data_IF_331799951676
#
_entry.id   IF_331799951676
#
_cell.length_a   1.000
_cell.length_b   1.000
_cell.length_c   1.000
_cell.angle_alpha   90.00
_cell.angle_beta   90.00
_cell.angle_gamma   90.00
#
_symmetry.space_group_name_H-M   'P 1'
#
loop_
_entity.id
_entity.type
_entity.pdbx_description
1 polymer ?
#
# COMPACT_ATOMS: atom_id res chain seq x y z
N UNK A 1 -8.84 3.96 -4.43
CA UNK A 1 -10.29 4.40 -3.80
C UNK A 1 -9.40 4.97 -2.22
N UNK A 2 -9.55 6.19 -1.86
CA UNK A 2 -9.40 6.44 -0.43
C UNK A 2 -10.13 5.65 0.74
N UNK A 3 -10.08 5.16 1.63
CA UNK A 3 -10.38 4.57 2.61
C UNK A 3 -9.96 4.89 4.40
N UNK A 4 -10.90 5.03 5.34
CA UNK A 4 -10.53 5.33 6.66
C UNK A 4 -9.79 4.39 6.98
N UNK A 5 -9.12 3.94 7.80
CA UNK A 5 -7.82 3.22 8.45
C UNK A 5 -9.55 2.01 8.97
N UNK A 6 -10.71 2.35 9.48
CA UNK A 6 -11.34 0.83 10.18
C UNK A 6 -12.03 0.44 8.93
N UNK A 7 -12.13 0.92 7.87
CA UNK A 7 -13.13 0.35 6.20
C UNK A 7 -11.87 -0.59 5.70
N UNK A 8 -10.36 0.22 5.31
CA UNK A 8 -9.36 -0.21 4.67
C UNK A 8 -8.86 -1.74 5.35
N UNK A 9 -8.79 -1.25 7.11
CA UNK A 9 -8.49 -2.52 7.33
C UNK A 9 -9.17 -4.26 7.23
N UNK A 10 -10.21 -3.54 7.82
CA UNK A 10 -11.31 -4.72 7.90
C UNK A 10 -11.88 -5.10 6.40
N UNK A 11 -11.83 -4.51 5.61
CA UNK A 11 -11.59 -4.61 4.20
C UNK A 11 -10.19 -5.87 3.70
N UNK A 12 -9.37 -5.21 4.08
CA UNK A 12 -7.85 -6.39 3.79
C UNK A 12 -8.52 -7.83 4.44
N UNK A 13 -8.78 -7.74 5.87
CA UNK A 13 -8.54 -8.86 6.75
C UNK A 13 -9.42 -10.05 6.01
N UNK A 14 -11.19 -9.86 5.70
CA UNK A 14 -11.97 -9.99 4.79
C UNK A 14 -11.54 -10.66 3.60
N UNK A 15 -10.59 -10.18 2.65
CA UNK A 15 -9.99 -10.66 1.46
C UNK A 15 -8.75 -11.03 1.06
N UNK A 16 -9.37 -12.72 0.62
CA UNK A 16 -8.46 -13.62 0.90
C UNK A 16 -7.38 -13.16 -0.30
N UNK A 17 -8.01 -12.40 -1.46
CA UNK A 17 -7.02 -11.97 -2.84
C UNK A 17 -6.55 -10.83 -2.33
N UNK A 18 -6.44 -10.33 -1.14
CA UNK A 18 -5.68 -8.86 -0.81
C UNK A 18 -3.98 -9.04 -0.56
N UNK A 19 -3.58 -8.17 -1.03
CA UNK A 19 -2.04 -7.95 -0.89
C UNK A 19 -2.01 -6.63 -0.16
N UNK A 20 -0.95 -6.29 0.62
CA UNK A 20 -0.86 -5.21 1.67
C UNK A 20 0.87 -5.11 1.11
N UNK A 21 0.58 -3.48 0.50
CA UNK A 21 1.52 -2.93 -0.19
C UNK A 21 2.21 -1.48 0.64
N UNK A 22 3.56 -1.61 0.88
CA UNK A 22 3.85 -0.87 2.20
C UNK A 22 5.28 -0.01 0.76
N UNK A 23 4.67 1.69 0.82
CA UNK A 23 5.73 2.16 -0.64
C UNK A 23 6.28 3.34 0.22
N UNK A 24 6.88 2.82 1.31
CA UNK A 24 7.61 3.92 1.94
C UNK A 24 9.10 3.72 1.83
N UNK A 25 9.96 4.40 2.51
CA UNK A 25 11.51 4.18 2.50
C UNK A 25 11.91 2.88 3.38
N UNK A 26 13.08 2.00 3.38
CA UNK A 26 13.67 1.50 3.80
C UNK A 26 13.54 1.71 5.27
N UNK A 27 14.23 3.20 5.46
CA UNK A 27 14.31 3.69 7.02
C UNK A 27 13.02 3.70 7.64
N UNK A 28 12.23 4.05 7.25
CA UNK A 28 10.90 4.43 7.59
C UNK A 28 10.19 3.04 8.16
N UNK A 29 9.91 1.70 6.90
CA UNK A 29 9.89 0.41 7.16
C UNK A 29 10.19 0.05 8.79
N UNK A 30 11.71 0.08 8.77
CA UNK A 30 12.62 -0.09 9.83
C UNK A 30 12.14 0.15 11.02
N UNK A 31 11.17 1.41 11.53
CA UNK A 31 11.17 2.45 12.62
C UNK A 31 9.47 1.23 12.89
N UNK A 32 8.61 0.54 12.15
CA UNK A 32 7.58 -0.35 12.43
C UNK A 32 7.16 -0.28 10.81
N UNK A 33 5.86 -1.05 11.16
CA UNK A 33 5.67 -1.44 9.61
C UNK A 33 4.11 -2.71 10.07
N UNK A 34 3.06 -2.53 8.98
CA UNK A 34 2.07 -3.45 9.25
C UNK A 34 2.64 -4.37 8.71
N UNK A 35 1.62 -5.29 9.56
CA UNK A 35 2.47 -6.89 9.34
C UNK A 35 1.65 -8.16 7.91
N UNK A 36 3.59 -8.65 7.85
CA UNK A 36 3.06 -8.88 6.32
C UNK A 36 2.88 -8.10 4.75
N UNK A 37 3.08 -7.51 5.07
CA UNK A 37 3.23 -6.20 3.84
C UNK A 37 4.69 -6.68 3.38
N UNK A 38 4.04 -6.23 2.05
CA UNK A 38 4.90 -6.16 0.84
C UNK A 38 5.62 -4.91 0.50
N UNK A 39 7.36 -4.69 0.71
CA UNK A 39 7.48 -3.67 0.83
C UNK A 39 8.55 -3.03 -0.68
N UNK A 40 8.21 -1.87 -1.96
CA UNK A 40 8.94 -1.01 -2.73
C UNK A 40 8.64 0.22 -2.28
N UNK A 41 9.83 0.44 -2.25
CA UNK A 41 10.08 1.97 -2.20
C UNK A 41 9.27 2.57 -3.01
N UNK A 42 9.15 3.84 -2.88
CA UNK A 42 8.18 4.90 -3.73
C UNK A 42 9.21 5.33 -4.57
N UNK A 43 10.74 6.05 -4.01
CA UNK A 43 11.75 6.66 -4.21
C UNK A 43 12.47 6.03 -5.33
N UNK A 44 12.10 4.44 -5.51
CA UNK A 44 13.30 3.72 -6.47
C UNK A 44 13.27 4.40 -7.61
N UNK A 45 12.42 5.14 -8.30
CA UNK A 45 12.07 5.75 -9.32
C UNK A 45 12.10 4.30 -10.44
N UNK A 46 12.54 4.25 -11.61
CA UNK A 46 12.27 3.49 -12.58
C UNK A 46 11.86 1.99 -11.79
N UNK A 47 12.84 1.20 -10.63
CA UNK A 47 12.84 0.30 -9.85
C UNK A 47 11.53 -0.27 -9.24
N UNK A 48 10.79 1.12 -8.82
CA UNK A 48 9.77 1.03 -8.29
C UNK A 48 8.30 0.68 -9.48
N UNK A 49 8.26 1.41 -10.74
CA UNK A 49 7.60 1.15 -11.81
C UNK A 49 7.69 -0.37 -12.44
N UNK A 50 8.79 -0.52 -12.10
CA UNK A 50 9.28 -2.15 -12.70
C UNK A 50 8.68 -2.94 -11.35
N UNK A 51 8.91 -2.83 -10.24
CA UNK A 51 8.33 -3.60 -9.51
C UNK A 51 7.17 -3.88 -9.38
N UNK A 52 5.62 -2.04 -9.19
CA UNK A 52 4.85 -2.57 -10.05
C UNK A 52 4.07 -3.30 -10.70
N UNK A 53 4.67 -2.89 -12.04
CA UNK A 53 4.72 -3.53 -13.14
C UNK A 53 4.64 -5.28 -13.51
N UNK A 54 5.52 -5.87 -12.13
CA UNK A 54 5.51 -7.37 -12.01
C UNK A 54 4.49 -7.65 -11.05
N UNK A 55 3.78 -7.56 -10.66
CA UNK A 55 2.56 -7.45 -9.08
C UNK A 55 1.84 -7.99 -10.49
N UNK A 56 0.95 -9.04 -9.41
CA UNK A 56 -0.14 -9.79 -10.51
C UNK A 56 -1.71 -8.81 -9.96
N UNK A 57 -1.95 -8.65 -11.25
CA UNK A 57 -3.27 -7.58 -11.56
C UNK A 57 -4.19 -8.17 -11.18
N UNK A 58 -4.63 -9.46 -10.78
CA UNK A 58 -5.65 -9.95 -10.29
C UNK A 58 -5.73 -10.28 -8.97
N UNK A 59 -4.95 -9.38 -8.52
CA UNK A 59 -5.40 -9.55 -6.76
C UNK A 59 -5.72 -7.61 -6.19
N UNK A 60 -6.26 -7.33 -4.90
CA UNK A 60 -6.74 -6.40 -4.50
C UNK A 60 -5.73 -5.85 -3.81
N UNK A 61 -4.77 -4.29 -3.85
CA UNK A 61 -4.01 -3.88 -3.48
C UNK A 61 -4.59 -2.84 -2.23
N UNK A 62 -4.38 -3.13 -1.23
CA UNK A 62 -4.12 -2.31 -0.19
C UNK A 62 -3.02 -1.67 0.43
N UNK A 63 -3.09 -0.67 0.26
CA UNK A 63 -1.67 0.60 -0.08
C UNK A 63 -1.24 1.27 0.75
N UNK A 64 0.02 1.82 1.33
CA UNK A 64 -0.19 2.60 2.94
C UNK A 64 1.47 3.37 2.29
N UNK A 65 1.58 4.66 2.82
CA UNK A 65 2.87 4.83 2.95
C UNK A 65 2.77 5.62 4.62
N UNK A 66 3.30 6.89 5.00
CA UNK A 66 3.47 7.56 6.00
C UNK A 66 2.08 8.67 6.38
N UNK A 67 1.64 9.33 5.49
CA UNK A 67 0.64 10.40 5.50
C UNK A 67 -0.51 9.73 4.77
N UNK A 68 -0.21 9.20 3.32
CA UNK A 68 -1.35 9.22 2.65
C UNK A 68 -1.46 9.38 1.09
N UNK A 69 -0.02 10.28 0.95
CA UNK A 69 0.30 11.29 0.13
C UNK A 69 1.13 10.08 -1.29
N UNK A 70 1.81 9.30 -1.13
CA UNK A 70 2.72 8.54 -1.46
C UNK A 70 1.92 7.27 -2.01
N UNK A 71 1.33 6.46 -0.89
CA UNK A 71 0.34 5.54 -1.59
C UNK A 71 -0.91 5.79 -2.27
N UNK A 72 -1.66 7.38 -2.31
CA UNK A 72 -2.97 7.87 -2.90
C UNK A 72 -2.23 8.01 -4.78
N UNK A 73 -0.73 8.13 -4.76
CA UNK A 73 -0.27 8.82 -5.81
C UNK A 73 0.00 6.97 -6.50
N UNK A 74 0.64 6.31 -5.78
CA UNK A 74 0.58 4.72 -6.16
C UNK A 74 -0.49 4.03 -6.54
N UNK A 75 -1.60 4.04 -5.95
CA UNK A 75 -3.21 3.95 -6.30
C UNK A 75 -3.13 4.24 -7.45
N UNK A 76 -3.23 5.76 -8.05
CA UNK A 76 -3.32 6.02 -9.38
C UNK A 76 -2.61 5.78 -10.31
N UNK A 77 -1.01 5.36 -10.30
CA UNK A 77 -0.06 4.77 -11.26
C UNK A 77 -0.39 3.19 -11.34
N UNK A 78 -0.86 2.60 -10.10
CA UNK A 78 -1.45 1.20 -10.41
C UNK A 78 -2.71 1.19 -11.22
N UNK A 79 -3.39 1.66 -11.33
CA UNK A 79 -5.04 1.94 -12.19
C UNK A 79 -4.75 2.17 -13.55
N UNK A 80 -3.66 3.19 -13.98
CA UNK A 80 -3.48 3.34 -15.16
C UNK A 80 -2.50 2.10 -16.02
N UNK A 81 -2.13 1.53 -14.91
CA UNK A 81 -0.93 -0.16 -14.99
C UNK A 81 -2.06 -1.13 -15.63
N UNK A 82 -3.16 -0.83 -14.77
CA UNK A 82 -4.58 -1.89 -15.78
C UNK A 82 -4.95 -2.79 -13.86
N UNK A 83 -4.28 -1.99 -12.74
CA UNK A 83 -4.73 -2.36 -11.62
C UNK A 83 -5.88 -2.42 -11.42
N UNK A 84 -7.26 -3.09 -11.02
CA UNK A 84 -8.53 -2.60 -10.77
C UNK A 84 -8.97 -2.19 -9.02
N UNK A 85 -8.56 -2.98 -8.55
CA UNK A 85 -8.76 -2.82 -7.15
C UNK A 85 -7.70 -2.08 -6.30
N UNK A 86 -7.05 -1.04 -6.46
CA UNK A 86 -6.71 -0.19 -4.68
C UNK A 86 -7.26 0.30 -4.19
N UNK A 87 -6.71 0.17 -2.73
CA UNK A 87 -7.28 1.23 -1.77
C UNK A 87 -6.27 1.58 -1.04
N UNK A 88 -6.16 3.01 -1.07
CA UNK A 88 -5.11 3.68 -0.11
C UNK A 88 -5.42 4.19 1.07
N UNK A 89 -4.53 4.15 2.31
CA UNK A 89 -5.07 3.92 3.89
C UNK A 89 -5.05 5.46 4.01
N UNK A 90 -5.95 6.40 4.34
CA UNK A 90 -6.10 7.66 4.84
C UNK A 90 -5.24 7.84 6.28
N UNK A 91 -4.10 9.08 5.73
CA UNK A 91 -4.00 9.11 7.11
C UNK A 91 -2.16 8.33 7.34
N UNK A 92 -2.22 7.34 6.72
CA UNK A 92 -1.38 6.52 6.56
C UNK A 92 -0.51 5.86 8.12
N UNK A 93 1.21 5.95 8.30
CA UNK A 93 1.09 5.07 9.61
C UNK A 93 0.93 6.79 10.16
N UNK A 94 1.34 7.72 10.50
CA UNK A 94 0.80 8.58 11.43
C UNK A 94 -0.15 8.36 12.17
N UNK A 95 -1.42 8.38 11.52
CA UNK A 95 -2.78 8.12 12.39
C UNK A 95 -2.81 6.26 12.46
N UNK A 96 -2.24 5.31 12.08
CA UNK A 96 -2.23 3.77 11.99
C UNK A 96 -2.81 3.40 13.37
N UNK A 97 -3.64 3.23 13.94
CA UNK A 97 -3.87 2.11 15.44
C UNK A 97 -3.55 0.88 15.81
N UNK A 98 -3.70 0.39 14.40
CA UNK A 98 -3.96 -1.52 14.00
C UNK A 98 -2.22 -2.14 14.44
N UNK A 99 -2.22 -3.57 14.36
CA UNK A 99 -0.94 -3.85 14.34
C UNK A 99 0.58 -3.54 14.22
N UNK A 100 1.38 -3.35 14.61
CA UNK A 100 2.59 -3.41 13.98
C UNK A 100 3.74 -4.10 14.31
N UNK A 101 5.04 -4.46 13.34
CA UNK A 101 6.05 -5.07 13.33
C UNK A 101 7.01 -4.36 13.80
#
# INVERSE_FOLDING_TARGET
>A
MDLQQDQWWSNFKNDENAVLLDVRTEDEVSEGAIPNAVHHDFYQGQDFLTALENLDKSKNYYVYCRSGNRSGQTCLLMNQLGFENTYNLVGGMNEWNGPTV
#
